data_IF_473970735263
#
_entry.id   IF_473970735263
#
_cell.length_a   1.000
_cell.length_b   1.000
_cell.length_c   1.000
_cell.angle_alpha   90.00
_cell.angle_beta   90.00
_cell.angle_gamma   90.00
#
_symmetry.space_group_name_H-M   'P 1'
#
loop_
_entity.id
_entity.type
_entity.pdbx_description
1 polymer ?
#
# COMPACT_ATOMS: atom_id res chain seq x y z
N UNK A 1 -8.54 -65.02 14.32
CA UNK A 1 -7.84 -65.41 15.53
C UNK A 1 -7.79 -63.80 16.41
N UNK A 2 -8.93 -63.76 17.19
CA UNK A 2 -8.99 -64.45 18.77
C UNK A 2 -7.99 -63.02 19.39
N UNK A 3 -8.48 -62.72 20.47
CA UNK A 3 -9.23 -62.81 21.94
C UNK A 3 -9.01 -61.47 22.43
N UNK A 4 -10.33 -60.66 22.55
CA UNK A 4 -10.82 -60.74 24.25
C UNK A 4 -9.97 -60.61 25.49
N UNK A 5 -10.46 -59.84 26.12
CA UNK A 5 -11.23 -59.93 27.46
C UNK A 5 -10.99 -58.49 28.49
N UNK A 6 -12.20 -58.13 28.94
CA UNK A 6 -12.37 -58.06 30.36
C UNK A 6 -11.84 -58.13 31.51
N UNK A 7 -12.15 -57.43 32.33
CA UNK A 7 -13.12 -57.09 33.60
C UNK A 7 -12.60 -56.55 34.30
N UNK A 8 -13.59 -55.62 35.13
CA UNK A 8 -14.44 -56.08 35.98
C UNK A 8 -13.83 -55.27 37.87
N UNK A 9 -15.09 -54.55 37.89
CA UNK A 9 -15.62 -54.33 39.15
C UNK A 9 -15.37 -54.70 40.60
N UNK A 10 -15.41 -53.50 41.49
CA UNK A 10 -16.81 -53.64 43.06
C UNK A 10 -16.51 -52.86 43.68
N UNK A 11 -17.05 -52.08 43.91
CA UNK A 11 -18.12 -52.37 44.93
C UNK A 11 -17.33 -52.73 46.61
N UNK A 12 -17.83 -51.80 47.66
CA UNK A 12 -18.21 -51.95 49.02
C UNK A 12 -18.81 -50.55 49.53
N UNK A 13 -19.71 -50.44 49.81
CA UNK A 13 -21.02 -50.52 50.49
C UNK A 13 -20.43 -50.10 52.48
N UNK A 14 -20.61 -49.46 52.80
CA UNK A 14 -20.65 -49.53 54.02
C UNK A 14 -21.92 -48.80 54.73
N UNK A 15 -23.25 -49.25 55.65
CA UNK A 15 -23.88 -48.28 56.02
C UNK A 15 -23.50 -48.49 57.51
N UNK A 16 -24.55 -47.52 58.23
CA UNK A 16 -24.97 -47.61 59.22
C UNK A 16 -25.42 -45.81 59.81
N UNK A 17 -26.32 -45.46 59.88
CA UNK A 17 -27.63 -45.71 60.88
C UNK A 17 -27.76 -44.45 62.11
N UNK A 18 -28.46 -43.75 61.91
CA UNK A 18 -29.60 -43.14 63.27
C UNK A 18 -29.31 -42.85 64.00
N UNK A 19 -29.32 -41.46 64.42
CA UNK A 19 -30.24 -41.16 65.50
C UNK A 19 -30.52 -39.60 65.59
N UNK A 20 -31.94 -38.84 65.13
CA UNK A 20 -33.06 -38.32 65.79
C UNK A 20 -32.92 -37.66 67.08
N UNK A 21 -33.49 -36.01 66.75
CA UNK A 21 -34.33 -35.24 67.13
C UNK A 21 -33.88 -34.05 67.49
N UNK A 22 -34.24 -33.13 67.44
CA UNK A 22 -34.28 -31.35 67.59
C UNK A 22 -35.01 -30.59 66.95
N UNK A 23 -35.98 -30.96 66.80
CA UNK A 23 -37.52 -29.26 66.64
C UNK A 23 -37.03 -28.19 67.33
N UNK A 24 -36.38 -27.12 66.25
CA UNK A 24 -36.93 -25.89 66.54
C UNK A 24 -36.96 -24.83 65.17
N UNK A 25 -38.27 -24.62 65.41
CA UNK A 25 -38.40 -23.18 63.89
C UNK A 25 -37.27 -22.30 64.20
N UNK A 26 -37.15 -21.70 63.24
CA UNK A 26 -36.91 -20.58 63.13
C UNK A 26 -37.07 -20.22 62.04
N UNK A 27 -37.77 -19.33 61.44
CA UNK A 27 -37.92 -18.47 60.21
C UNK A 27 -36.67 -17.76 60.02
N UNK A 28 -36.37 -17.59 59.12
CA UNK A 28 -35.07 -16.32 58.82
C UNK A 28 -34.99 -16.71 57.44
N UNK A 29 -35.72 -15.64 56.80
CA UNK A 29 -35.81 -14.82 55.05
C UNK A 29 -34.66 -14.21 55.27
N UNK A 30 -33.39 -15.29 54.68
CA UNK A 30 -32.01 -14.98 54.14
C UNK A 30 -32.52 -14.64 52.52
N UNK A 31 -32.54 -13.34 52.77
CA UNK A 31 -32.50 -11.72 52.10
C UNK A 31 -31.36 -12.45 50.82
N UNK A 32 -30.79 -13.14 50.18
CA UNK A 32 -29.78 -13.35 49.18
C UNK A 32 -30.00 -12.23 48.26
N UNK A 33 -29.31 -11.34 48.73
CA UNK A 33 -28.59 -9.58 47.43
C UNK A 33 -27.75 -10.37 46.81
N UNK A 34 -28.34 -10.69 45.63
CA UNK A 34 -27.43 -11.18 44.71
C UNK A 34 -26.62 -9.78 44.03
N UNK A 35 -25.23 -9.59 44.37
CA UNK A 35 -24.41 -8.77 43.84
C UNK A 35 -24.46 -9.25 42.34
N UNK A 36 -24.97 -8.14 42.08
CA UNK A 36 -24.61 -8.17 40.49
C UNK A 36 -23.21 -7.39 39.87
N UNK A 37 -22.25 -8.09 40.20
CA UNK A 37 -20.80 -7.64 39.61
C UNK A 37 -20.93 -7.26 38.37
N UNK A 38 -21.00 -6.06 38.02
CA UNK A 38 -20.75 -5.19 36.60
C UNK A 38 -19.76 -5.92 35.97
N UNK A 39 -20.36 -6.63 35.12
CA UNK A 39 -19.38 -7.41 33.96
C UNK A 39 -19.17 -6.13 32.83
N UNK A 40 -18.05 -5.86 33.20
CA UNK A 40 -17.66 -4.71 32.31
C UNK A 40 -16.77 -5.58 31.13
N UNK A 41 -17.53 -5.90 30.01
CA UNK A 41 -17.47 -5.92 29.00
C UNK A 41 -16.44 -5.26 28.30
N UNK A 42 -15.31 -5.29 28.65
CA UNK A 42 -14.22 -4.54 28.39
C UNK A 42 -14.29 -4.91 26.64
N UNK A 43 -15.13 -4.20 26.11
CA UNK A 43 -14.83 -3.98 24.34
C UNK A 43 -13.31 -3.73 23.87
N UNK A 44 -12.31 -4.74 23.80
CA UNK A 44 -11.16 -4.56 23.22
C UNK A 44 -11.53 -3.88 21.58
N UNK A 45 -11.16 -2.13 21.82
CA UNK A 45 -11.27 -1.26 20.93
C UNK A 45 -11.24 -1.96 19.60
N UNK A 46 -11.37 -1.94 18.54
CA UNK A 46 -11.16 -2.14 17.18
C UNK A 46 -9.97 -1.26 17.30
N UNK A 47 -8.67 -1.80 16.60
CA UNK A 47 -7.57 -0.81 16.79
C UNK A 47 -7.34 -0.87 15.17
N UNK A 48 -7.48 0.41 14.69
CA UNK A 48 -7.73 0.81 13.49
C UNK A 48 -5.90 1.77 13.01
N UNK A 49 -5.31 1.01 11.67
CA UNK A 49 -4.76 1.46 11.00
C UNK A 49 -4.34 2.44 10.19
N UNK A 50 -4.13 3.51 9.44
CA UNK A 50 -4.39 4.55 8.40
C UNK A 50 -2.74 4.70 7.76
N UNK A 51 -2.93 4.46 6.65
CA UNK A 51 -1.92 4.26 5.74
C UNK A 51 -1.93 5.38 4.18
N UNK A 52 -1.03 6.33 4.34
CA UNK A 52 -1.33 7.23 3.02
C UNK A 52 -0.01 6.50 2.25
N UNK A 53 -0.66 6.06 0.78
CA UNK A 53 -0.01 5.49 -0.19
C UNK A 53 0.80 6.69 -1.12
N UNK A 54 0.11 7.75 -1.26
CA UNK A 54 0.81 8.96 -1.65
C UNK A 54 2.32 8.64 -1.10
N UNK A 55 2.48 9.44 0.50
CA UNK A 55 3.57 9.49 1.15
C UNK A 55 4.39 8.09 1.11
N UNK A 56 3.86 7.02 0.98
CA UNK A 56 4.98 5.52 0.85
C UNK A 56 5.36 5.66 -0.62
N UNK A 57 4.81 6.17 -1.83
CA UNK A 57 5.30 6.25 -3.17
C UNK A 57 6.36 7.52 -3.65
N UNK A 58 6.42 8.35 -2.50
CA UNK A 58 7.04 10.04 -2.68
C UNK A 58 8.36 9.30 -1.54
N UNK A 59 7.78 8.99 -0.85
CA UNK A 59 9.16 9.01 0.47
C UNK A 59 10.08 7.97 0.91
N UNK A 60 9.63 6.60 0.16
CA UNK A 60 9.91 5.51 0.43
C UNK A 60 11.37 5.34 0.14
N UNK A 61 12.34 4.85 0.20
CA UNK A 61 13.84 4.16 -0.41
C UNK A 61 13.62 3.45 -1.74
N UNK A 62 12.55 2.49 -1.97
CA UNK A 62 12.42 1.76 -3.70
C UNK A 62 11.54 3.28 -4.43
N UNK A 63 11.02 3.83 -3.25
CA UNK A 63 10.36 4.86 -4.58
C UNK A 63 11.16 5.87 -5.51
N UNK A 64 11.85 6.41 -4.15
CA UNK A 64 13.24 7.61 -4.47
C UNK A 64 14.15 6.62 -5.68
N UNK A 65 14.60 5.50 -5.58
CA UNK A 65 15.57 4.80 -6.28
C UNK A 65 14.72 4.41 -7.81
N UNK A 66 13.36 4.00 -8.07
CA UNK A 66 12.87 3.98 -8.82
C UNK A 66 12.18 5.23 -9.79
N UNK A 67 12.67 6.54 -8.75
CA UNK A 67 12.36 8.06 -9.62
C UNK A 67 13.81 8.14 -10.24
N UNK A 68 14.85 8.11 -9.79
CA UNK A 68 16.57 8.06 -9.88
C UNK A 68 16.71 6.98 -11.71
N UNK A 69 16.33 5.60 -10.93
CA UNK A 69 16.49 4.73 -12.00
C UNK A 69 15.46 5.46 -13.58
N UNK A 70 14.28 5.81 -13.47
CA UNK A 70 13.25 6.55 -14.77
C UNK A 70 14.20 7.76 -14.89
N UNK A 71 14.60 8.51 -14.40
CA UNK A 71 15.63 9.97 -14.85
C UNK A 71 16.57 9.47 -15.31
N UNK A 72 17.68 8.69 -15.17
CA UNK A 72 18.72 8.28 -15.97
C UNK A 72 18.18 7.19 -17.12
N UNK A 73 17.44 6.68 -17.30
CA UNK A 73 17.06 5.71 -18.45
C UNK A 73 16.85 6.58 -19.50
N UNK A 74 15.39 7.26 -18.98
CA UNK A 74 15.05 8.59 -19.91
C UNK A 74 15.97 9.88 -20.17
N UNK A 75 17.02 10.23 -19.58
CA UNK A 75 18.23 10.84 -19.53
C UNK A 75 18.38 11.54 -21.26
N UNK A 76 19.27 10.14 -21.51
CA UNK A 76 19.72 10.29 -22.50
C UNK A 76 18.94 10.96 -23.84
N UNK A 77 17.76 10.26 -23.90
CA UNK A 77 16.43 10.58 -25.09
C UNK A 77 16.49 12.11 -24.99
N UNK A 78 15.75 12.49 -23.74
CA UNK A 78 15.71 13.78 -23.45
C UNK A 78 16.41 14.71 -23.89
N UNK A 79 18.10 14.39 -23.80
CA UNK A 79 18.79 15.09 -24.03
C UNK A 79 19.24 14.97 -25.56
N UNK A 80 18.82 14.19 -26.82
CA UNK A 80 19.11 14.27 -27.60
C UNK A 80 17.63 14.73 -28.56
N UNK A 81 16.29 14.48 -27.80
CA UNK A 81 15.07 15.67 -28.34
C UNK A 81 15.70 17.04 -28.41
N UNK A 82 16.17 17.34 -27.17
CA UNK A 82 16.56 18.72 -27.07
C UNK A 82 17.64 19.07 -28.36
N UNK A 83 18.63 18.31 -28.21
CA UNK A 83 19.53 18.77 -29.77
C UNK A 83 19.18 18.75 -30.70
N UNK A 84 17.74 18.11 -31.31
CA UNK A 84 17.06 18.20 -32.44
C UNK A 84 16.08 19.38 -32.95
N UNK A 85 15.69 19.43 -31.24
CA UNK A 85 14.53 20.71 -31.27
C UNK A 85 16.13 21.84 -31.49
N UNK A 86 16.61 21.95 -31.02
CA UNK A 86 18.05 23.45 -31.33
C UNK A 86 18.21 23.13 -32.64
N UNK A 87 18.68 22.07 -33.41
CA UNK A 87 18.73 22.20 -34.80
C UNK A 87 17.92 22.54 -35.40
N UNK A 88 16.61 22.58 -35.35
CA UNK A 88 14.98 22.88 -36.00
C UNK A 88 15.16 24.20 -35.96
N UNK A 89 15.44 24.52 -34.77
CA UNK A 89 15.66 26.39 -34.59
C UNK A 89 16.51 26.84 -35.48
N UNK A 90 17.77 26.49 -35.51
CA UNK A 90 19.08 26.90 -36.14
C UNK A 90 18.57 26.80 -37.86
N UNK A 91 18.04 25.70 -38.53
CA UNK A 91 17.36 25.63 -39.81
C UNK A 91 16.40 26.87 -40.41
N UNK A 92 15.35 26.88 -39.45
CA UNK A 92 14.58 27.47 -39.12
C UNK A 92 15.09 29.04 -39.63
N UNK A 93 15.65 29.93 -38.57
CA UNK A 93 16.27 30.86 -38.30
C UNK A 93 17.61 31.08 -39.64
N UNK A 94 17.90 29.61 -40.57
CA UNK A 94 18.54 30.16 -41.46
C UNK A 94 17.95 30.02 -42.99
N UNK A 95 16.60 29.59 -42.74
CA UNK A 95 15.91 29.32 -43.77
C UNK A 95 15.14 31.00 -43.97
N UNK A 96 15.10 31.88 -42.63
CA UNK A 96 14.56 32.99 -42.99
C UNK A 96 15.80 33.80 -43.02
N UNK A 97 16.29 33.85 -42.51
CA UNK A 97 17.95 34.85 -42.84
C UNK A 97 18.13 34.61 -44.99
N UNK A 98 18.07 33.40 -45.31
CA UNK A 98 18.18 32.57 -46.56
C UNK A 98 17.43 33.04 -47.78
N UNK A 99 15.94 33.30 -47.21
CA UNK A 99 14.81 33.30 -48.02
C UNK A 99 14.58 34.45 -49.12
N UNK A 100 15.27 35.30 -49.05
CA UNK A 100 15.39 36.63 -49.53
C UNK A 100 16.09 36.11 -51.06
N UNK A 101 17.50 35.29 -51.54
CA UNK A 101 18.11 34.83 -52.36
C UNK A 101 17.91 33.37 -52.88
N UNK A 102 16.72 32.93 -52.23
CA UNK A 102 16.33 31.30 -52.58
C UNK A 102 15.38 31.16 -53.78
N UNK A 103 15.57 30.48 -54.27
CA UNK A 103 14.77 30.10 -55.47
C UNK A 103 13.14 29.64 -54.66
N UNK A 104 12.05 30.19 -55.52
CA UNK A 104 10.68 29.65 -54.62
C UNK A 104 10.74 28.10 -54.16
N UNK A 105 11.30 26.87 -55.18
CA UNK A 105 10.78 25.45 -55.06
C UNK A 105 12.32 25.42 -54.04
N UNK A 106 13.18 26.06 -53.96
CA UNK A 106 14.35 25.50 -52.89
C UNK A 106 14.11 26.28 -51.30
N UNK A 107 12.76 26.94 -51.05
CA UNK A 107 12.33 27.39 -50.28
C UNK A 107 10.90 27.07 -50.07
N UNK A 108 10.35 26.31 -51.27
CA UNK A 108 9.38 25.72 -50.32
C UNK A 108 9.84 23.56 -49.87
N UNK A 109 11.31 23.57 -50.69
CA UNK A 109 11.67 22.15 -50.25
C UNK A 109 12.17 22.25 -48.99
N UNK A 110 12.81 23.21 -48.41
CA UNK A 110 13.21 23.34 -46.95
C UNK A 110 12.16 23.62 -45.75
N UNK A 111 11.26 24.30 -46.43
CA UNK A 111 9.77 24.55 -45.12
C UNK A 111 9.61 23.07 -45.29
N UNK A 112 9.07 22.14 -46.21
CA UNK A 112 8.48 21.18 -46.11
C UNK A 112 9.45 20.12 -45.56
N UNK A 113 11.02 20.51 -45.54
CA UNK A 113 12.07 19.30 -44.33
C UNK A 113 11.68 20.26 -42.70
N UNK A 114 11.62 21.21 -42.73
CA UNK A 114 11.64 21.92 -41.51
C UNK A 114 10.41 21.08 -40.80
N UNK A 115 8.62 21.15 -41.25
CA UNK A 115 7.78 20.73 -41.24
C UNK A 115 7.79 19.00 -40.63
N UNK A 116 8.67 18.29 -41.45
CA UNK A 116 8.64 16.94 -41.36
C UNK A 116 9.70 16.83 -39.96
N UNK A 117 10.55 17.20 -39.84
CA UNK A 117 11.21 17.61 -38.63
C UNK A 117 10.05 17.89 -37.41
N UNK A 118 10.07 18.79 -37.45
CA UNK A 118 8.67 19.33 -36.32
C UNK A 118 7.71 18.00 -36.09
N UNK A 119 7.28 17.52 -36.77
CA UNK A 119 6.41 16.29 -37.01
C UNK A 119 7.06 14.84 -36.03
N UNK A 120 7.91 14.90 -36.55
CA UNK A 120 9.15 13.70 -35.91
C UNK A 120 9.18 14.06 -34.55
N UNK A 121 9.69 15.13 -33.94
CA UNK A 121 9.86 15.61 -33.02
C UNK A 121 8.63 15.62 -32.00
N UNK A 122 7.62 15.99 -32.63
CA UNK A 122 6.41 16.18 -31.96
C UNK A 122 6.18 14.45 -31.08
N UNK A 123 6.13 13.13 -32.88
CA UNK A 123 5.99 12.22 -32.21
C UNK A 123 7.08 11.73 -30.93
N UNK A 124 8.44 11.99 -30.79
CA UNK A 124 9.52 11.52 -30.20
C UNK A 124 9.01 11.78 -28.91
N UNK A 125 8.92 13.39 -28.32
CA UNK A 125 8.22 13.86 -27.13
C UNK A 125 7.36 13.25 -26.94
N UNK A 126 6.17 12.71 -27.63
CA UNK A 126 4.80 11.84 -26.45
C UNK A 126 5.70 10.42 -26.53
N UNK A 127 6.13 9.43 -27.44
CA UNK A 127 6.68 8.38 -27.20
C UNK A 127 7.86 8.41 -25.71
N UNK A 128 8.32 9.41 -25.58
CA UNK A 128 9.08 9.53 -24.25
C UNK A 128 8.77 9.55 -23.10
N UNK A 129 7.28 10.21 -23.26
CA UNK A 129 6.20 10.65 -22.21
C UNK A 129 5.80 9.53 -21.97
N UNK A 130 4.81 8.78 -22.81
CA UNK A 130 4.65 7.85 -22.50
C UNK A 130 5.30 6.56 -22.21
N UNK A 131 5.99 6.21 -22.82
CA UNK A 131 7.15 5.16 -21.96
C UNK A 131 7.57 5.34 -20.81
N UNK A 132 7.97 6.78 -20.73
CA UNK A 132 8.32 7.19 -18.96
C UNK A 132 6.77 7.28 -18.14
N UNK A 133 5.95 7.15 -18.07
CA UNK A 133 4.48 7.45 -17.79
C UNK A 133 4.46 5.73 -17.36
N UNK A 134 4.72 4.71 -18.18
CA UNK A 134 4.43 3.07 -18.32
C UNK A 134 5.37 2.94 -17.29
N UNK A 135 6.41 3.44 -17.54
CA UNK A 135 7.64 2.60 -16.58
C UNK A 135 7.68 3.21 -15.23
N UNK A 136 7.05 4.26 -15.01
CA UNK A 136 6.76 4.66 -13.48
C UNK A 136 5.50 3.95 -12.97
N UNK A 137 4.38 3.58 -13.73
CA UNK A 137 3.39 2.92 -13.67
C UNK A 137 4.28 1.85 -12.99
N UNK A 138 4.89 0.74 -13.64
CA UNK A 138 5.40 -0.44 -13.75
C UNK A 138 6.04 -0.37 -11.98
N UNK A 139 7.32 0.81 -11.79
CA UNK A 139 7.91 0.62 -10.75
C UNK A 139 6.71 0.77 -9.44
N UNK A 140 5.69 2.00 -9.49
CA UNK A 140 4.74 2.05 -8.72
C UNK A 140 4.11 1.11 -8.35
N UNK A 141 3.23 0.38 -9.28
CA UNK A 141 2.67 -1.01 -8.99
C UNK A 141 3.75 -2.08 -7.92
N UNK A 142 4.79 -2.32 -8.34
CA UNK A 142 5.84 -3.09 -7.54
C UNK A 142 6.13 -2.72 -6.20
N UNK A 143 6.14 -1.12 -5.87
CA UNK A 143 5.88 -0.88 -4.88
C UNK A 143 4.79 -0.89 -4.13
N UNK A 144 3.66 -0.43 -4.59
CA UNK A 144 2.59 -1.09 -3.91
C UNK A 144 2.61 -2.64 -3.69
N UNK A 145 3.04 -3.28 -4.08
CA UNK A 145 2.77 -5.10 -3.81
C UNK A 145 3.73 -4.56 -2.65
N UNK A 146 4.95 -4.79 -2.53
CA UNK A 146 5.56 -4.49 -1.17
C UNK A 146 5.07 -3.71 -0.06
N UNK A 147 4.36 -2.66 -0.62
CA UNK A 147 4.10 -1.95 1.03
C UNK A 147 3.18 -2.69 1.51
N UNK A 148 1.78 -3.25 0.73
CA UNK A 148 0.75 -4.12 0.72
C UNK A 148 1.20 -5.36 1.64
N UNK A 149 2.59 -6.31 1.44
CA UNK A 149 2.89 -7.22 2.29
C UNK A 149 3.35 -6.56 2.69
N UNK A 150 4.10 -5.25 3.53
CA UNK A 150 4.46 -4.52 4.68
C UNK A 150 3.56 -4.47 5.92
N UNK A 151 2.50 -3.91 5.26
CA UNK A 151 0.42 -3.37 5.78
C UNK A 151 0.54 -4.74 6.36
N UNK A 152 0.43 -5.87 5.81
CA UNK A 152 -0.38 -7.00 6.06
C UNK A 152 0.85 -7.61 7.37
N UNK A 153 2.30 -7.54 7.00
CA UNK A 153 3.18 -8.02 8.39
C UNK A 153 3.03 -7.24 9.84
N UNK A 154 2.87 -5.69 9.27
CA UNK A 154 2.78 -4.45 10.49
C UNK A 154 1.53 -5.25 11.39
N UNK A 155 0.44 -5.29 10.32
CA UNK A 155 -1.16 -5.54 11.04
C UNK A 155 -1.37 -6.36 11.60
N UNK A 156 -0.54 -7.64 11.60
CA UNK A 156 -0.28 -9.16 12.32
C UNK A 156 0.29 -9.06 13.42
N UNK A 157 1.54 -8.80 13.32
CA UNK A 157 2.48 -8.05 14.51
C UNK A 157 2.13 -7.51 15.42
N UNK A 158 1.38 -6.02 15.19
CA UNK A 158 0.39 -5.25 15.99
C UNK A 158 -0.90 -5.41 16.47
N UNK A 159 -1.50 -6.54 15.58
CA UNK A 159 -2.96 -6.73 16.34
C UNK A 159 -3.64 -5.46 15.49
N UNK A 160 -3.64 -5.05 14.53
CA UNK A 160 -4.67 -4.24 13.91
C UNK A 160 -5.89 -4.82 13.11
N UNK A 161 -7.22 -4.42 13.82
CA UNK A 161 -8.27 -5.28 13.07
C UNK A 161 -8.52 -4.77 11.31
N UNK A 162 -8.40 -3.39 11.41
CA UNK A 162 -8.27 -3.13 9.98
C UNK A 162 -7.08 -1.55 9.33
N UNK A 163 -6.54 -1.65 8.77
CA UNK A 163 -5.93 -1.40 7.79
C UNK A 163 -6.86 -0.18 6.76
N UNK A 164 -6.75 1.33 6.68
CA UNK A 164 -7.42 2.13 6.41
C UNK A 164 -6.33 2.91 5.23
N UNK A 165 -6.83 2.93 4.11
CA UNK A 165 -6.25 3.58 2.77
C UNK A 165 -6.99 5.18 2.17
N UNK A 166 -6.62 5.84 2.16
CA UNK A 166 -7.08 7.19 2.03
C UNK A 166 -8.66 7.61 2.32
N UNK A 167 -8.17 8.54 3.81
CA UNK A 167 -9.22 8.96 4.24
C UNK A 167 -9.01 10.56 4.06
N UNK A 168 -10.18 11.55 4.08
CA UNK A 168 -10.83 12.76 4.13
C UNK A 168 -9.64 13.40 5.30
N UNK A 169 -9.75 12.71 6.57
CA UNK A 169 -8.86 13.30 8.06
C UNK A 169 -8.53 12.29 8.98
N UNK A 170 -7.55 12.13 8.97
CA UNK A 170 -6.48 11.22 9.91
C UNK A 170 -6.02 11.93 11.39
N UNK A 171 -6.44 11.15 12.35
CA UNK A 171 -5.83 11.32 13.88
C UNK A 171 -4.29 11.02 13.63
N UNK A 172 -3.30 11.56 13.84
CA UNK A 172 -1.92 10.80 13.73
C UNK A 172 -1.88 9.54 14.52
N UNK A 173 -2.28 10.07 15.82
CA UNK A 173 -2.23 8.51 16.42
C UNK A 173 -2.23 6.79 15.46
N UNK A 174 -3.76 7.31 14.65
CA UNK A 174 -3.39 6.04 13.80
C UNK A 174 -3.05 6.11 12.49
N UNK A 175 -2.18 6.65 12.09
CA UNK A 175 -1.21 6.94 11.25
C UNK A 175 0.31 6.12 10.85
N UNK A 176 -0.08 4.97 10.49
CA UNK A 176 1.47 4.26 10.72
C UNK A 176 2.16 3.89 9.57
N UNK A 177 1.70 4.97 8.51
CA UNK A 177 2.61 5.27 7.12
C UNK A 177 3.99 5.08 7.17
N UNK A 178 4.65 5.56 8.24
CA UNK A 178 6.48 6.18 8.60
C UNK A 178 7.00 4.59 9.20
N UNK A 179 6.26 3.58 9.71
CA UNK A 179 6.29 2.60 9.93
C UNK A 179 6.80 1.58 8.40
N UNK A 180 5.58 1.72 7.69
CA UNK A 180 5.48 1.09 6.61
C UNK A 180 6.63 1.58 5.52
N UNK A 181 6.92 3.00 5.68
CA UNK A 181 8.26 3.77 4.98
C UNK A 181 9.12 2.99 5.41
N UNK A 182 9.84 3.07 6.81
CA UNK A 182 11.10 2.14 7.57
C UNK A 182 11.15 0.81 7.28
N UNK A 183 9.88 -0.05 6.96
CA UNK A 183 9.47 -1.64 6.66
C UNK A 183 9.91 -1.83 4.52
N UNK A 184 9.69 -0.94 4.14
CA UNK A 184 10.43 -0.66 3.03
C UNK A 184 11.42 -0.41 2.65
N UNK A 185 12.58 0.32 3.25
CA UNK A 185 13.85 0.74 3.11
C UNK A 185 15.14 -0.43 3.88
N UNK A 186 14.37 -1.43 4.77
CA UNK A 186 15.03 -2.75 4.80
C UNK A 186 15.32 -4.14 4.06
#
# INVERSE_FOLDING_TARGET
MSALMTTTTRSVFNRFAYRLLGVVAASGAALTLSLATPVHAQGQGTKIGFVNTERILRDSAPAKAAQSKIENEFKKRAEDLEKQVNNLRSMAQKLEKDAPVLSESERNKRQRELANIDADLQRKRREIQEDSSRRRNEEFATIIEKANAAIKKIAETESYDIVIQDAVTVNPRVDITDKVIQALGK
#
